data_IF_988990126613
#
_entry.id   IF_988990126613
#
_cell.length_a   1.000
_cell.length_b   1.000
_cell.length_c   1.000
_cell.angle_alpha   90.00
_cell.angle_beta   90.00
_cell.angle_gamma   90.00
#
_symmetry.space_group_name_H-M   'P 1'
#
loop_
_entity.id
_entity.type
_entity.pdbx_description
1 polymer ?
#
# COMPACT_ATOMS: atom_id res chain seq x y z
N UNK A 1 -39.91 -26.25 37.78
CA UNK A 1 -38.20 -26.53 37.13
C UNK A 1 -38.21 -25.35 35.84
N UNK A 2 -37.91 -24.15 36.30
CA UNK A 2 -36.79 -23.47 36.52
C UNK A 2 -36.28 -23.18 35.38
N UNK A 3 -36.29 -21.95 34.50
CA UNK A 3 -35.55 -21.20 34.18
C UNK A 3 -34.46 -21.28 33.18
N UNK A 4 -34.05 -20.61 31.61
CA UNK A 4 -33.19 -19.55 32.07
C UNK A 4 -33.49 -19.16 31.22
N UNK A 5 -34.47 -18.62 30.05
CA UNK A 5 -34.12 -17.00 28.77
C UNK A 5 -33.37 -15.71 29.86
N UNK A 6 -32.23 -16.04 28.66
CA UNK A 6 -31.11 -14.73 28.25
C UNK A 6 -31.13 -13.87 26.89
N UNK A 7 -32.31 -13.23 26.57
CA UNK A 7 -31.97 -11.82 26.52
C UNK A 7 -30.80 -11.54 25.95
N UNK A 8 -30.20 -11.19 24.22
CA UNK A 8 -29.38 -10.27 23.89
C UNK A 8 -30.14 -9.11 23.41
N UNK A 9 -30.37 -7.88 24.33
CA UNK A 9 -30.18 -6.57 24.43
C UNK A 9 -29.82 -6.03 25.15
N UNK A 10 -28.87 -4.66 24.78
CA UNK A 10 -28.07 -4.24 25.42
C UNK A 10 -26.86 -4.11 26.05
N UNK A 11 -25.77 -3.77 25.08
CA UNK A 11 -24.05 -3.69 24.84
C UNK A 11 -23.91 -2.28 24.37
N UNK A 12 -24.65 -1.07 24.26
CA UNK A 12 -23.43 0.16 24.13
C UNK A 12 -22.64 0.19 24.57
N UNK A 13 -21.35 -0.09 24.83
CA UNK A 13 -20.26 -0.06 25.12
C UNK A 13 -18.84 -0.80 24.10
N UNK A 14 -18.56 -0.42 23.14
CA UNK A 14 -17.28 -0.90 22.86
C UNK A 14 -16.49 0.52 22.23
N UNK A 15 -16.44 1.29 22.67
CA UNK A 15 -15.62 1.97 22.04
C UNK A 15 -14.37 2.45 22.44
N UNK A 16 -13.86 1.55 23.60
CA UNK A 16 -12.39 1.07 23.86
C UNK A 16 -11.94 0.29 22.77
N UNK A 17 -13.00 -1.38 22.24
CA UNK A 17 -12.47 -2.53 21.93
C UNK A 17 -11.52 -2.29 20.16
N UNK A 18 -12.65 -1.39 19.61
CA UNK A 18 -11.57 -0.76 18.49
C UNK A 18 -10.15 0.11 18.59
N UNK A 19 -10.03 0.91 19.33
CA UNK A 19 -8.64 1.27 19.83
C UNK A 19 -7.13 0.48 19.88
N UNK A 20 -7.31 -0.55 20.13
CA UNK A 20 -6.86 -1.56 20.37
C UNK A 20 -6.31 -2.17 19.08
N UNK A 21 -7.09 -2.63 18.08
CA UNK A 21 -7.29 -2.64 16.63
C UNK A 21 -6.47 -1.98 15.42
N UNK A 22 -6.80 -0.13 15.96
CA UNK A 22 -5.87 0.48 15.28
C UNK A 22 -4.36 0.56 15.55
N UNK A 23 -3.52 -0.13 16.35
CA UNK A 23 -2.75 -0.02 16.88
C UNK A 23 -1.40 -1.17 16.16
N UNK A 24 -2.41 -1.92 15.53
CA UNK A 24 -1.90 -3.16 14.82
C UNK A 24 -1.62 -2.52 13.63
N UNK A 25 -2.66 -1.55 13.36
CA UNK A 25 -2.20 -0.43 11.44
C UNK A 25 -0.45 -0.17 11.75
N UNK A 26 0.76 -0.61 11.80
CA UNK A 26 1.87 -0.22 11.68
C UNK A 26 2.80 -1.56 10.83
N UNK A 27 3.81 -0.74 10.88
CA UNK A 27 4.90 -1.89 10.16
C UNK A 27 5.77 -2.11 11.60
N UNK A 28 5.89 -3.37 11.36
CA UNK A 28 6.71 -4.06 12.70
C UNK A 28 7.50 -4.95 12.28
N UNK A 29 9.30 -4.80 13.18
CA UNK A 29 10.07 -5.60 12.90
C UNK A 29 10.08 -7.10 13.98
N UNK A 30 10.74 -7.83 13.51
CA UNK A 30 10.77 -9.34 14.33
C UNK A 30 12.06 -8.65 15.09
N UNK A 31 11.76 -8.65 16.55
CA UNK A 31 12.86 -8.22 17.54
C UNK A 31 14.04 -9.03 17.83
N UNK A 32 15.48 -8.61 17.41
CA UNK A 32 16.54 -9.01 16.83
C UNK A 32 17.67 -7.92 17.01
N UNK A 33 18.53 -7.78 16.82
CA UNK A 33 19.83 -6.88 16.04
C UNK A 33 19.72 -6.77 14.56
N UNK A 34 19.16 -7.89 13.64
CA UNK A 34 19.07 -7.58 12.33
C UNK A 34 17.46 -7.45 12.32
N UNK A 35 16.88 -6.79 10.57
CA UNK A 35 15.85 -7.29 10.42
C UNK A 35 15.26 -8.69 9.60
N UNK A 36 14.85 -9.22 9.81
CA UNK A 36 14.57 -10.61 9.79
C UNK A 36 12.98 -10.55 9.37
N UNK A 37 12.29 -10.15 10.04
CA UNK A 37 10.87 -10.07 8.95
C UNK A 37 10.44 -8.68 9.28
N UNK A 38 9.77 -7.89 8.37
CA UNK A 38 9.35 -6.80 8.45
C UNK A 38 7.50 -7.24 7.82
N UNK A 39 6.54 -6.88 8.78
CA UNK A 39 5.32 -7.37 8.86
C UNK A 39 4.63 -5.84 9.15
N UNK A 40 3.63 -5.58 8.06
CA UNK A 40 2.99 -4.23 7.63
C UNK A 40 1.73 -5.30 7.41
N UNK A 41 1.05 -4.25 8.58
CA UNK A 41 -0.56 -4.34 8.91
C UNK A 41 -1.59 -2.99 7.85
N UNK A 42 -2.71 -3.42 7.30
CA UNK A 42 -3.20 -1.65 7.26
C UNK A 42 -4.29 -1.58 7.36
N UNK A 43 -5.13 -0.50 7.48
CA UNK A 43 -6.35 -0.37 8.26
C UNK A 43 -7.51 -0.57 7.32
N UNK A 44 -7.10 -1.24 5.89
CA UNK A 44 -8.17 -2.54 5.46
C UNK A 44 -8.00 -3.34 5.58
N UNK A 45 -7.24 -4.13 6.98
CA UNK A 45 -7.61 -5.27 6.79
C UNK A 45 -6.46 -6.71 5.80
N UNK A 46 -5.45 -5.88 5.45
CA UNK A 46 -4.43 -5.91 4.52
C UNK A 46 -2.96 -6.30 5.13
N UNK A 47 -2.47 -7.50 4.64
CA UNK A 47 -0.93 -7.37 5.33
C UNK A 47 0.18 -8.10 4.22
N UNK A 48 1.37 -7.44 4.57
CA UNK A 48 2.32 -7.45 3.77
C UNK A 48 3.53 -7.98 4.12
N UNK A 49 4.28 -9.33 4.33
CA UNK A 49 5.08 -9.58 4.77
C UNK A 49 6.60 -9.83 4.04
N UNK A 50 7.42 -9.47 4.57
CA UNK A 50 8.70 -9.86 4.34
C UNK A 50 9.99 -10.62 4.52
N UNK A 51 10.48 -11.15 4.19
CA UNK A 51 11.07 -12.49 4.59
C UNK A 51 12.53 -12.51 4.75
N UNK A 52 13.69 -12.72 5.83
CA UNK A 52 14.85 -12.84 5.76
C UNK A 52 15.98 -13.01 4.42
N UNK A 53 15.57 -13.93 3.67
CA UNK A 53 15.53 -14.64 2.08
C UNK A 53 14.94 -13.60 0.97
N UNK A 54 14.14 -12.81 1.59
CA UNK A 54 13.56 -11.13 0.87
C UNK A 54 12.60 -11.50 0.17
N UNK A 55 12.01 -12.80 -0.01
CA UNK A 55 10.36 -13.27 -0.27
C UNK A 55 9.76 -12.57 0.44
N UNK A 56 7.99 -12.06 -0.44
CA UNK A 56 7.37 -11.30 0.05
C UNK A 56 5.97 -12.04 -0.06
N UNK A 57 5.13 -12.21 0.89
CA UNK A 57 3.76 -12.68 1.02
C UNK A 57 3.13 -11.37 1.24
N UNK A 58 1.47 -11.90 0.92
CA UNK A 58 0.61 -10.47 0.86
C UNK A 58 -0.83 -11.54 1.34
N UNK A 59 -1.97 -10.82 1.91
CA UNK A 59 -3.14 -11.51 2.00
C UNK A 59 -3.92 -10.77 2.92
N UNK A 60 -5.27 -11.25 3.46
CA UNK A 60 -5.89 -10.30 4.36
C UNK A 60 -5.55 -11.15 6.10
N UNK A 61 -5.99 -10.14 7.35
CA UNK A 61 -6.29 -11.01 8.95
C UNK A 61 -7.66 -10.34 9.27
N UNK A 62 -7.52 -10.67 9.83
CA UNK A 62 -8.88 -10.54 10.99
C UNK A 62 -7.60 -10.72 12.79
N UNK A 63 -8.58 -9.37 13.34
CA UNK A 63 -7.80 -9.55 14.49
C UNK A 63 -9.18 -9.39 15.77
N UNK A 64 -8.82 -9.59 16.89
CA UNK A 64 -9.85 -9.21 18.10
C UNK A 64 -9.13 -8.55 18.69
N UNK A 65 -9.79 -8.41 20.29
CA UNK A 65 -9.30 -8.21 21.20
C UNK A 65 -7.57 -8.61 21.53
N UNK A 66 -7.42 -9.95 21.50
CA UNK A 66 -6.41 -10.89 22.07
C UNK A 66 -5.88 -11.91 20.83
N UNK A 67 -7.07 -11.92 19.70
CA UNK A 67 -6.59 -13.26 18.98
C UNK A 67 -6.27 -12.42 17.30
N UNK A 68 -5.43 -13.23 16.34
CA UNK A 68 -4.97 -12.31 15.06
C UNK A 68 -4.50 -13.48 14.61
N UNK A 69 -5.32 -13.59 13.51
CA UNK A 69 -5.27 -14.55 12.17
C UNK A 69 -4.75 -14.03 10.76
N UNK A 70 -4.06 -14.31 10.50
CA UNK A 70 -2.94 -14.27 9.52
C UNK A 70 -3.35 -15.15 8.10
N UNK A 71 -4.43 -15.06 6.52
CA UNK A 71 -4.22 -15.55 5.90
C UNK A 71 -3.37 -16.09 4.49
N UNK A 72 -3.08 -17.14 4.50
CA UNK A 72 -2.32 -17.44 3.41
C UNK A 72 -2.67 -18.18 2.46
N UNK A 73 -2.10 -18.72 1.56
CA UNK A 73 -2.12 -19.47 0.67
C UNK A 73 -1.61 -20.67 0.65
N UNK A 74 -2.62 -21.44 1.49
CA UNK A 74 -2.20 -22.93 2.41
C UNK A 74 -3.14 -22.80 3.45
N UNK A 75 -3.16 -21.96 4.54
CA UNK A 75 -3.78 -21.39 5.36
C UNK A 75 -3.91 -20.59 6.43
N UNK A 76 -4.15 -20.80 7.97
CA UNK A 76 -3.47 -19.32 8.80
C UNK A 76 -3.65 -19.57 9.79
N UNK A 77 -2.25 -18.52 10.12
CA UNK A 77 -1.71 -18.62 11.11
C UNK A 77 -2.69 -17.58 12.08
N UNK A 78 -2.80 -18.50 13.43
CA UNK A 78 -3.29 -18.20 14.45
C UNK A 78 -2.79 -17.63 16.13
N UNK A 79 -2.60 -16.52 16.27
CA UNK A 79 -1.74 -16.12 17.24
C UNK A 79 -3.20 -15.55 18.36
N UNK A 80 -2.44 -15.53 19.56
CA UNK A 80 -2.58 -14.74 20.65
C UNK A 80 -2.04 -13.80 20.96
N UNK A 81 -2.06 -12.03 21.04
CA UNK A 81 -1.42 -11.10 20.60
C UNK A 81 -1.77 -10.49 22.23
N UNK A 82 -0.82 -9.45 22.65
CA UNK A 82 -0.90 -8.32 23.30
C UNK A 82 0.29 -7.58 23.56
N UNK A 83 -0.28 -5.97 23.43
CA UNK A 83 0.41 -4.97 23.16
C UNK A 83 1.51 -5.07 24.31
N UNK A 84 2.75 -4.21 24.15
CA UNK A 84 3.65 -3.38 24.50
C UNK A 84 4.24 -2.58 25.02
N UNK A 85 3.49 -1.39 24.75
CA UNK A 85 3.93 0.37 24.56
C UNK A 85 3.28 -0.47 22.49
N UNK A 86 4.20 0.27 21.74
CA UNK A 86 3.82 0.14 20.34
C UNK A 86 4.17 -1.55 19.86
N UNK A 87 4.73 -2.27 20.77
CA UNK A 87 5.32 -3.17 20.09
C UNK A 87 4.11 -4.51 20.46
N UNK A 88 3.79 -5.45 19.70
CA UNK A 88 3.30 -6.75 19.88
C UNK A 88 4.01 -8.00 20.28
N UNK A 89 3.56 -8.20 21.14
CA UNK A 89 3.99 -9.67 21.92
C UNK A 89 2.97 -11.17 20.89
N UNK A 90 3.78 -11.63 20.20
CA UNK A 90 2.66 -12.97 19.53
C UNK A 90 3.03 -14.23 20.83
N UNK A 91 2.11 -15.05 20.48
CA UNK A 91 2.29 -16.34 20.91
C UNK A 91 1.40 -17.24 19.71
N UNK A 92 1.91 -18.37 19.70
CA UNK A 92 0.81 -19.50 18.37
C UNK A 92 -0.44 -19.68 19.64
N UNK A 93 -1.68 -19.09 18.84
CA UNK A 93 -2.95 -20.38 19.96
C UNK A 93 -2.81 -21.41 19.34
N UNK A 94 -3.98 -21.89 19.84
CA UNK A 94 -4.23 -23.56 20.20
C UNK A 94 -4.75 -23.81 19.22
N UNK A 95 -4.46 -23.06 18.30
CA UNK A 95 -5.44 -23.60 16.80
C UNK A 95 -4.48 -23.15 15.89
N UNK A 96 -3.27 -22.72 16.40
CA UNK A 96 -2.42 -22.64 15.02
C UNK A 96 -1.88 -23.61 14.35
N UNK A 97 -1.39 -23.37 13.05
CA UNK A 97 -1.23 -24.57 12.74
C UNK A 97 -0.23 -24.26 11.17
N UNK A 98 1.11 -23.90 12.04
CA UNK A 98 2.50 -23.51 10.65
C UNK A 98 2.56 -24.48 9.63
N UNK A 99 1.82 -24.27 8.41
CA UNK A 99 2.61 -24.83 7.28
C UNK A 99 3.91 -25.17 6.94
N UNK A 100 4.69 -25.89 7.07
CA UNK A 100 6.81 -26.46 6.26
C UNK A 100 6.64 -25.63 4.94
N UNK A 101 7.05 -25.22 4.81
CA UNK A 101 7.51 -24.46 3.27
C UNK A 101 6.65 -23.16 2.92
N UNK A 102 5.95 -22.65 3.51
CA UNK A 102 5.32 -21.60 3.44
C UNK A 102 5.70 -20.56 3.92
N UNK A 103 5.58 -19.50 3.75
CA UNK A 103 6.33 -17.98 4.03
C UNK A 103 6.03 -17.90 5.09
N UNK A 104 4.59 -17.53 5.77
CA UNK A 104 4.16 -17.27 6.90
C UNK A 104 3.94 -18.45 7.70
N UNK A 105 4.42 -19.69 7.13
CA UNK A 105 4.53 -20.63 8.17
C UNK A 105 5.66 -20.73 9.04
N UNK A 106 6.75 -20.22 8.29
CA UNK A 106 8.23 -20.22 8.98
C UNK A 106 7.61 -18.71 9.97
N UNK A 107 6.90 -17.89 9.93
CA UNK A 107 6.67 -16.68 10.85
C UNK A 107 6.69 -16.93 12.57
N UNK A 108 7.97 -16.43 13.15
CA UNK A 108 8.10 -16.89 14.50
C UNK A 108 6.74 -15.99 15.31
N UNK A 109 6.01 -17.05 15.94
CA UNK A 109 6.33 -18.03 16.97
C UNK A 109 5.73 -19.07 16.08
N UNK A 110 6.77 -19.95 16.75
CA UNK A 110 6.85 -21.74 16.26
C UNK A 110 6.51 -22.63 17.50
N UNK A 111 5.92 -23.14 17.53
CA UNK A 111 5.45 -24.02 18.65
C UNK A 111 4.87 -23.32 19.90
N UNK A 112 3.46 -24.48 20.49
CA UNK A 112 2.82 -23.87 21.97
C UNK A 112 3.70 -22.41 22.28
N UNK A 113 4.66 -23.26 23.21
CA UNK A 113 5.10 -22.35 24.36
C UNK A 113 6.17 -21.34 23.75
N UNK A 114 6.19 -21.17 22.30
CA UNK A 114 7.21 -19.87 21.98
C UNK A 114 6.94 -18.38 21.92
N UNK A 115 7.50 -17.55 22.01
CA UNK A 115 6.79 -15.73 21.89
C UNK A 115 8.21 -15.65 20.79
N UNK A 116 7.06 -14.20 20.26
CA UNK A 116 8.09 -13.32 19.74
C UNK A 116 7.76 -12.43 20.11
N UNK A 117 8.15 -11.18 19.88
CA UNK A 117 8.17 -9.49 19.87
C UNK A 117 8.04 -8.94 18.48
N UNK A 118 7.62 -8.50 18.27
CA UNK A 118 7.43 -7.69 17.28
C UNK A 118 7.52 -5.97 17.15
N UNK A 119 8.67 -5.80 17.06
CA UNK A 119 8.81 -3.68 17.59
C UNK A 119 8.51 -3.40 16.62
N UNK A 120 7.74 -2.18 17.22
CA UNK A 120 7.07 -1.70 15.77
C UNK A 120 8.36 -0.44 15.47
N UNK A 121 7.62 0.30 13.88
CA UNK A 121 8.76 0.75 13.37
C UNK A 121 9.48 2.41 14.04
N UNK A 122 8.52 2.61 14.94
CA UNK A 122 9.07 3.79 15.49
C UNK A 122 9.93 3.55 17.07
N UNK A 123 9.64 2.32 17.49
CA UNK A 123 10.70 1.51 18.38
C UNK A 123 11.33 1.04 17.81
N UNK A 124 11.73 0.48 16.72
CA UNK A 124 12.98 -0.02 15.97
C UNK A 124 13.83 1.14 15.59
N UNK A 125 13.43 2.68 15.05
CA UNK A 125 14.11 3.75 14.77
C UNK A 125 14.93 4.03 15.65
N UNK A 126 14.08 3.79 16.77
CA UNK A 126 14.53 4.52 18.29
C UNK A 126 15.93 3.97 18.78
N UNK A 127 15.52 2.44 18.11
CA UNK A 127 17.04 2.10 18.55
C UNK A 127 18.46 1.93 17.88
N UNK A 128 17.95 2.78 16.69
CA UNK A 128 19.31 3.25 15.35
C UNK A 128 19.50 1.57 14.88
N UNK A 129 18.29 1.06 14.50
CA UNK A 129 18.30 -0.42 13.84
C UNK A 129 17.95 0.07 12.24
N UNK A 130 18.80 -0.55 11.49
CA UNK A 130 17.97 -0.50 9.86
C UNK A 130 16.75 -0.90 9.34
N UNK A 131 16.08 -0.40 8.55
CA UNK A 131 14.81 -0.48 8.24
C UNK A 131 14.66 -1.00 6.88
N UNK A 132 15.70 -1.49 5.91
CA UNK A 132 16.10 -2.25 4.99
C UNK A 132 16.01 -3.91 5.27
N UNK A 133 15.32 -4.57 5.02
CA UNK A 133 15.63 -5.96 4.93
C UNK A 133 17.34 -6.13 4.37
N UNK A 134 17.69 -6.92 5.36
CA UNK A 134 19.11 -7.18 4.68
C UNK A 134 19.67 -8.05 3.31
N UNK A 135 19.29 -7.14 2.21
CA UNK A 135 19.28 -8.19 0.94
C UNK A 135 20.61 -9.10 1.01
N UNK A 136 20.93 -9.71 0.94
CA UNK A 136 21.79 -10.56 0.81
C UNK A 136 22.63 -10.15 -0.53
N UNK A 137 23.77 -9.02 -0.27
CA UNK A 137 24.70 -8.78 -1.19
C UNK A 137 24.81 -9.72 -2.66
N UNK A 138 24.49 -11.17 -2.74
CA UNK A 138 24.80 -12.02 -3.21
C UNK A 138 23.21 -12.61 -3.94
N UNK A 139 22.30 -11.81 -3.98
CA UNK A 139 20.97 -12.31 -4.69
C UNK A 139 21.03 -12.10 -6.08
N UNK A 140 22.24 -11.46 -7.30
CA UNK A 140 22.43 -11.57 -8.29
C UNK A 140 21.32 -12.39 -9.24
N UNK A 141 19.87 -12.14 -9.92
CA UNK A 141 19.59 -13.34 -10.45
C UNK A 141 20.38 -14.05 -10.97
N UNK A 142 20.24 -15.51 -10.45
CA UNK A 142 20.48 -16.35 -11.19
C UNK A 142 19.31 -17.15 -12.43
N UNK A 143 19.53 -16.70 -13.00
CA UNK A 143 18.55 -17.44 -14.41
C UNK A 143 18.41 -18.82 -14.17
N UNK A 144 16.95 -19.67 -14.54
CA UNK A 144 16.54 -20.85 -14.27
C UNK A 144 17.81 -21.33 -15.11
N UNK A 145 19.06 -22.34 -14.92
CA UNK A 145 18.96 -23.38 -15.80
C UNK A 145 18.02 -24.16 -16.78
N UNK A 146 18.05 -23.97 -18.07
CA UNK A 146 17.64 -24.52 -18.59
C UNK A 146 17.28 -26.36 -18.58
N UNK A 147 15.72 -26.18 -18.21
CA UNK A 147 15.43 -28.10 -18.30
C UNK A 147 16.46 -29.22 -18.81
N UNK A 148 17.34 -30.14 -19.36
CA UNK A 148 17.27 -30.96 -20.03
C UNK A 148 16.01 -31.77 -20.57
N UNK A 149 15.90 -31.91 -21.79
CA UNK A 149 14.36 -32.47 -22.60
C UNK A 149 14.53 -34.11 -22.02
N UNK A 150 13.78 -34.80 -21.57
CA UNK A 150 14.11 -36.53 -21.32
C UNK A 150 14.12 -36.84 -22.52
N UNK A 151 14.73 -38.10 -22.77
CA UNK A 151 14.72 -38.93 -23.83
C UNK A 151 13.85 -39.77 -23.98
N UNK A 152 12.88 -39.92 -25.62
CA UNK A 152 11.53 -40.80 -25.96
C UNK A 152 11.72 -41.49 -25.78
N UNK A 153 10.75 -42.21 -24.88
CA UNK A 153 10.90 -44.10 -24.64
C UNK A 153 9.89 -44.51 -25.50
N UNK A 154 10.02 -45.95 -26.00
CA UNK A 154 8.85 -46.57 -27.18
C UNK A 154 7.49 -46.52 -26.70
N UNK A 155 6.89 -47.35 -27.61
CA UNK A 155 5.49 -47.86 -27.25
C UNK A 155 5.30 -49.04 -26.74
N UNK A 156 4.16 -49.10 -25.90
CA UNK A 156 3.49 -50.01 -25.23
C UNK A 156 2.85 -50.55 -25.57
N UNK A 157 2.81 -51.99 -25.55
CA UNK A 157 1.55 -53.10 -26.22
C UNK A 157 0.39 -53.11 -25.18
N UNK A 158 -1.06 -53.87 -25.60
CA UNK A 158 -2.32 -53.48 -25.63
C UNK A 158 -2.89 -54.14 -24.50
N UNK A 159 -3.58 -53.37 -23.73
CA UNK A 159 -4.23 -53.70 -22.40
C UNK A 159 -5.42 -54.29 -22.53
N UNK A 160 -5.81 -55.60 -22.09
CA UNK A 160 -7.33 -56.50 -22.35
C UNK A 160 -8.18 -55.75 -20.60
N UNK A 161 -9.54 -55.99 -20.92
CA UNK A 161 -10.25 -55.28 -20.10
C UNK A 161 -10.49 -55.96 -18.51
N UNK A 162 -10.23 -55.51 -17.27
CA UNK A 162 -10.89 -56.58 -16.13
C UNK A 162 -11.24 -55.44 -15.52
N UNK A 163 -12.47 -56.09 -14.76
CA UNK A 163 -13.98 -55.39 -13.93
C UNK A 163 -13.48 -55.00 -12.55
N UNK A 164 -13.74 -53.69 -11.86
CA UNK A 164 -14.33 -52.90 -10.70
C UNK A 164 -14.50 -53.65 -9.26
N UNK A 165 -14.65 -52.50 -8.40
CA UNK A 165 -14.80 -52.64 -7.57
C UNK A 165 -13.85 -53.02 -6.04
N UNK A 166 -13.72 -51.68 -5.71
CA UNK A 166 -13.48 -51.51 -4.22
C UNK A 166 -13.49 -50.04 -4.30
N UNK A 167 -14.12 -50.08 -2.35
CA UNK A 167 -14.83 -48.80 -1.87
C UNK A 167 -13.60 -47.89 -1.67
N UNK A 168 -13.80 -46.36 -1.35
CA UNK A 168 -13.16 -45.40 -1.56
C UNK A 168 -14.18 -44.53 -0.35
N UNK A 169 -13.47 -44.38 0.90
CA UNK A 169 -13.93 -43.34 2.09
C UNK A 169 -13.29 -42.41 1.67
N UNK A 170 -14.93 -41.03 1.76
CA UNK A 170 -14.67 -39.44 1.01
C UNK A 170 -13.87 -38.90 1.99
N UNK A 171 -12.69 -38.13 1.14
CA UNK A 171 -12.26 -36.61 2.05
C UNK A 171 -13.54 -35.63 2.44
N UNK A 172 -13.67 -35.05 3.91
CA UNK A 172 -14.34 -34.07 3.68
C UNK A 172 -14.02 -32.64 2.88
N UNK A 173 -15.13 -32.08 2.55
CA UNK A 173 -15.09 -30.95 1.30
C UNK A 173 -14.45 -29.71 1.97
N UNK A 174 -14.16 -29.10 2.09
CA UNK A 174 -13.74 -27.43 1.69
C UNK A 174 -15.10 -26.60 1.63
N UNK A 175 -15.74 -25.59 1.98
CA UNK A 175 -16.77 -24.77 2.00
C UNK A 175 -16.13 -23.98 0.98
N UNK A 176 -17.42 -24.33 0.07
CA UNK A 176 -17.73 -23.71 -1.24
C UNK A 176 -17.55 -22.53 -0.97
N UNK A 177 -16.64 -21.76 -2.09
CA UNK A 177 -16.33 -20.12 -2.44
C UNK A 177 -17.86 -19.59 -2.81
N UNK A 178 -18.59 -18.69 -2.05
CA UNK A 178 -19.94 -17.89 -2.67
C UNK A 178 -19.85 -18.17 -4.08
N UNK A 179 -21.06 -19.21 -4.48
CA UNK A 179 -20.90 -19.58 -6.16
C UNK A 179 -20.81 -17.82 -6.41
N UNK A 180 -20.11 -17.43 -7.41
CA UNK A 180 -21.07 -16.02 -8.30
C UNK A 180 -21.99 -16.62 -9.49
N UNK A 181 -22.82 -15.82 -9.21
CA UNK A 181 -23.51 -16.42 -10.68
C UNK A 181 -22.77 -16.36 -11.53
N UNK A 182 -23.74 -17.59 -12.19
CA UNK A 182 -22.94 -17.74 -13.60
C UNK A 182 -23.52 -16.62 -14.65
N UNK A 183 -24.06 -15.46 -14.66
CA UNK A 183 -24.71 -14.68 -15.44
C UNK A 183 -23.23 -13.37 -15.66
N UNK A 184 -22.62 -13.05 -14.95
CA UNK A 184 -21.11 -11.97 -15.10
C UNK A 184 -19.82 -12.82 -15.34
N UNK A 185 -20.21 -14.54 -15.88
CA UNK A 185 -18.48 -14.41 -16.89
C UNK A 185 -18.64 -14.75 -17.71
N UNK A 186 -17.07 -14.36 -18.20
CA UNK A 186 -17.22 -13.94 -19.55
C UNK A 186 -16.41 -13.03 -20.02
N UNK A 187 -15.88 -12.93 -21.10
CA UNK A 187 -15.18 -11.71 -22.12
C UNK A 187 -15.86 -10.46 -22.36
N UNK A 188 -15.35 -9.21 -21.80
CA UNK A 188 -16.07 -7.91 -21.79
C UNK A 188 -14.98 -7.11 -22.88
N UNK A 189 -15.61 -6.23 -23.33
CA UNK A 189 -14.46 -5.08 -24.28
C UNK A 189 -15.53 -3.85 -23.84
N UNK A 190 -14.47 -3.15 -23.69
CA UNK A 190 -14.82 -1.31 -23.57
C UNK A 190 -14.10 -0.36 -24.77
N UNK A 191 -14.63 0.44 -25.44
CA UNK A 191 -13.45 1.41 -26.51
C UNK A 191 -13.81 2.67 -25.76
N UNK A 192 -12.41 2.96 -26.04
CA UNK A 192 -12.46 4.28 -25.10
C UNK A 192 -12.61 5.38 -26.28
N UNK A 193 -12.13 6.66 -25.76
CA UNK A 193 -12.72 8.00 -27.18
C UNK A 193 -11.68 7.57 -27.85
N UNK A 194 -10.37 7.01 -27.80
CA UNK A 194 -9.61 7.34 -28.68
C UNK A 194 -9.81 5.63 -29.16
N UNK A 195 -10.60 5.54 -29.61
CA UNK A 195 -11.05 3.58 -30.23
C UNK A 195 -10.01 2.68 -30.21
N UNK A 196 -9.41 3.27 -28.74
CA UNK A 196 -8.77 1.82 -27.52
C UNK A 196 -9.14 0.94 -26.99
N UNK A 197 -9.38 -0.49 -27.48
CA UNK A 197 -10.10 -1.10 -26.81
C UNK A 197 -9.38 -1.85 -25.68
N UNK A 198 -10.31 -2.18 -24.44
CA UNK A 198 -9.70 -2.22 -22.86
C UNK A 198 -10.72 -3.79 -23.22
N UNK A 199 -10.12 -5.14 -22.09
CA UNK A 199 -10.81 -6.16 -22.20
C UNK A 199 -10.84 -6.47 -20.59
N UNK A 200 -11.86 -7.31 -20.15
CA UNK A 200 -12.20 -7.74 -18.91
C UNK A 200 -12.68 -9.10 -18.85
N UNK A 201 -11.33 -10.09 -18.78
CA UNK A 201 -12.16 -11.40 -18.44
C UNK A 201 -12.37 -11.55 -17.20
N UNK A 202 -14.04 -12.41 -17.16
CA UNK A 202 -14.11 -12.33 -15.67
C UNK A 202 -14.40 -14.43 -15.69
N UNK A 203 -13.60 -15.22 -15.00
CA UNK A 203 -13.49 -16.41 -14.87
C UNK A 203 -14.25 -17.14 -13.86
N UNK A 204 -14.90 -18.26 -13.99
CA UNK A 204 -15.68 -19.33 -13.03
C UNK A 204 -14.60 -19.25 -12.25
N UNK A 205 -14.55 -19.19 -10.15
CA UNK A 205 -13.81 -19.73 -9.70
C UNK A 205 -13.24 -18.04 -9.15
N UNK A 206 -14.39 -17.00 -9.57
CA UNK A 206 -13.84 -15.64 -9.25
C UNK A 206 -12.32 -14.77 -9.11
N UNK A 207 -11.83 -15.30 -10.69
CA UNK A 207 -10.41 -14.81 -11.02
C UNK A 207 -10.78 -14.16 -12.44
N UNK A 208 -10.07 -12.46 -12.18
CA UNK A 208 -9.77 -12.26 -13.43
C UNK A 208 -8.85 -11.50 -14.05
N UNK A 209 -8.43 -10.74 -15.57
CA UNK A 209 -7.51 -10.72 -15.92
C UNK A 209 -8.55 -9.45 -17.04
N UNK A 210 -7.70 -7.75 -16.82
CA UNK A 210 -8.04 -7.19 -17.52
C UNK A 210 -6.60 -6.87 -18.30
N UNK A 211 -7.17 -6.23 -19.64
CA UNK A 211 -6.07 -5.67 -20.31
C UNK A 211 -6.17 -4.52 -20.57
N UNK A 212 -5.66 -2.92 -20.58
CA UNK A 212 -5.62 -1.86 -20.69
C UNK A 212 -6.05 -1.53 -21.93
N UNK A 213 -6.39 -0.19 -22.55
CA UNK A 213 -6.40 0.26 -24.12
C UNK A 213 -4.76 0.54 -24.67
N UNK A 214 -3.83 0.89 -22.99
CA UNK A 214 -2.57 1.31 -23.50
C UNK A 214 -2.03 -0.25 -23.53
N UNK A 215 -2.28 -1.57 -23.13
CA UNK A 215 -1.96 -2.87 -22.90
C UNK A 215 -1.51 -3.38 -21.72
N UNK A 216 -1.33 -2.40 -21.21
CA UNK A 216 -0.88 -2.99 -19.86
C UNK A 216 -1.96 -4.09 -19.13
N UNK A 217 -1.47 -5.25 -18.33
CA UNK A 217 -1.98 -6.47 -17.91
C UNK A 217 -2.23 -6.54 -16.10
N UNK A 218 -3.45 -6.60 -16.02
CA UNK A 218 -3.66 -6.61 -14.58
C UNK A 218 -4.25 -8.19 -14.13
N UNK A 219 -4.03 -9.12 -13.42
CA UNK A 219 -5.16 -10.06 -12.54
C UNK A 219 -5.71 -9.89 -10.92
N UNK A 220 -6.34 -10.89 -11.11
CA UNK A 220 -6.48 -10.55 -9.26
C UNK A 220 -7.74 -12.07 -9.19
N UNK A 221 -8.41 -11.59 -7.98
CA UNK A 221 -9.68 -12.02 -7.59
C UNK A 221 -11.01 -10.68 -7.47
N UNK A 222 -12.10 -12.00 -7.95
CA UNK A 222 -13.06 -10.56 -7.92
C UNK A 222 -14.21 -11.27 -7.00
N UNK A 223 -14.93 -10.48 -6.69
CA UNK A 223 -16.63 -11.00 -5.35
C UNK A 223 -17.43 -10.13 -6.11
N UNK A 224 -18.71 -11.10 -6.65
CA UNK A 224 -19.83 -10.35 -7.34
C UNK A 224 -21.06 -10.61 -6.28
N UNK A 225 -21.96 -9.92 -5.55
CA UNK A 225 -22.44 -10.11 -4.62
C UNK A 225 -23.84 -8.88 -4.51
N UNK A 226 -24.94 -8.98 -4.74
CA UNK A 226 -26.23 -8.37 -4.43
C UNK A 226 -25.77 -6.70 -5.84
N UNK A 227 -25.66 -7.55 -6.95
CA UNK A 227 -25.56 -6.40 -7.96
C UNK A 227 -23.99 -5.47 -7.82
N UNK A 228 -22.72 -5.96 -6.90
CA UNK A 228 -21.69 -5.09 -6.76
C UNK A 228 -20.75 -6.18 -7.24
N UNK A 229 -20.10 -5.66 -8.08
CA UNK A 229 -18.30 -6.22 -8.80
C UNK A 229 -17.35 -5.63 -8.03
N UNK A 230 -16.40 -6.69 -6.96
CA UNK A 230 -15.47 -6.04 -6.47
C UNK A 230 -13.98 -6.39 -7.27
N UNK A 231 -13.31 -6.16 -7.70
CA UNK A 231 -11.88 -6.75 -8.42
C UNK A 231 -11.28 -6.33 -7.56
N UNK A 232 -10.12 -7.42 -7.37
CA UNK A 232 -8.86 -7.28 -6.11
C UNK A 232 -7.63 -7.67 -6.44
N UNK A 233 -6.61 -6.75 -7.60
CA UNK A 233 -5.50 -7.55 -7.61
C UNK A 233 -4.34 -7.74 -6.80
N UNK A 234 -4.64 -7.48 -5.56
CA UNK A 234 -3.84 -7.51 -5.14
C UNK A 234 -2.83 -6.38 -4.54
N UNK A 235 -2.96 -5.67 -5.55
CA UNK A 235 -2.44 -3.77 -5.20
C UNK A 235 -3.63 -2.99 -5.07
N UNK A 236 -4.26 -3.34 -5.85
CA UNK A 236 -5.66 -2.52 -6.16
C UNK A 236 -7.01 -3.34 -5.77
N UNK A 237 -7.78 -1.97 -5.88
CA UNK A 237 -9.51 -2.35 -5.72
C UNK A 237 -10.34 -1.45 -6.49
N UNK A 238 -11.54 -1.99 -7.15
CA UNK A 238 -12.36 -1.48 -8.02
C UNK A 238 -13.50 -2.08 -7.81
N UNK A 239 -14.39 -0.83 -7.48
CA UNK A 239 -15.85 -1.12 -6.65
C UNK A 239 -16.76 -0.77 -7.65
N UNK A 240 -17.93 -1.74 -8.18
CA UNK A 240 -18.85 -1.36 -9.17
C UNK A 240 -20.05 -1.53 -8.84
N UNK A 241 -21.31 -0.78 -9.08
CA UNK A 241 -22.50 -1.50 -9.31
C UNK A 241 -22.57 -2.15 -11.26
N UNK A 242 -23.13 -3.09 -10.99
CA UNK A 242 -23.28 -3.71 -12.38
C UNK A 242 -24.41 -4.67 -12.07
N UNK A 243 -25.40 -3.80 -13.86
CA UNK A 243 -26.31 -3.91 -14.13
C UNK A 243 -26.28 -4.58 -15.39
N UNK A 244 -26.82 -5.31 -15.71
CA UNK A 244 -27.27 -6.01 -17.47
C UNK A 244 -27.63 -4.86 -18.48
N UNK A 245 -26.89 -5.29 -19.32
CA UNK A 245 -27.16 -4.32 -20.83
C UNK A 245 -27.39 -5.53 -21.83
N UNK A 246 -28.01 -4.81 -22.68
CA UNK A 246 -28.50 -5.54 -24.14
C UNK A 246 -27.28 -6.74 -24.61
N UNK A 247 -26.32 -6.02 -24.66
CA UNK A 247 -24.99 -6.76 -25.35
C UNK A 247 -23.62 -6.81 -24.58
N UNK A 248 -24.35 -7.09 -22.81
CA UNK A 248 -23.28 -6.87 -22.01
C UNK A 248 -23.71 -6.37 -20.65
N UNK A 249 -22.49 -6.11 -20.09
CA UNK A 249 -22.61 -5.02 -18.54
C UNK A 249 -22.59 -3.99 -18.70
N UNK A 250 -23.42 -2.97 -17.92
CA UNK A 250 -22.76 -1.28 -17.27
C UNK A 250 -22.55 -1.41 -15.93
N UNK A 251 -21.29 -1.19 -16.09
CA UNK A 251 -20.64 -1.06 -14.49
C UNK A 251 -20.86 0.81 -14.18
N UNK A 252 -21.26 0.88 -13.09
CA UNK A 252 -21.13 2.08 -12.18
C UNK A 252 -20.39 2.68 -10.67
N UNK A 253 -19.01 3.14 -11.16
CA UNK A 253 -18.58 3.78 -10.51
C UNK A 253 -19.02 4.02 -9.15
N UNK A 254 -19.02 3.39 -8.12
CA UNK A 254 -18.88 3.51 -6.52
C UNK A 254 -18.59 5.15 -6.51
N UNK A 255 -19.62 6.20 -5.40
CA UNK A 255 -18.97 7.45 -4.62
C UNK A 255 -17.29 7.09 -3.92
N UNK A 256 -17.22 5.42 -3.19
CA UNK A 256 -16.63 5.11 -2.27
C UNK A 256 -15.59 3.94 -2.38
N UNK A 257 -15.56 4.08 -4.62
CA UNK A 257 -14.35 3.75 -5.29
C UNK A 257 -13.20 4.77 -5.53
N UNK A 258 -11.94 4.71 -5.33
CA UNK A 258 -11.31 5.84 -4.87
C UNK A 258 -10.07 5.26 -6.18
N UNK A 259 -10.28 5.42 -7.68
CA UNK A 259 -9.13 4.99 -8.33
C UNK A 259 -8.00 5.85 -7.95
N UNK A 260 -6.79 4.71 -8.42
CA UNK A 260 -5.45 5.85 -8.17
C UNK A 260 -4.57 5.94 -9.71
N UNK A 261 -4.81 6.70 -9.74
CA UNK A 261 -4.13 7.51 -11.11
C UNK A 261 -2.66 6.43 -11.62
N UNK A 262 -2.55 6.09 -12.61
CA UNK A 262 -1.24 5.50 -13.48
C UNK A 262 -1.33 4.05 -13.02
N UNK A 263 -2.38 3.58 -12.83
CA UNK A 263 -2.17 2.34 -12.59
C UNK A 263 -3.50 1.35 -13.70
N UNK A 264 -3.26 0.03 -14.20
CA UNK A 264 -4.10 -0.32 -14.97
C UNK A 264 -5.28 -0.57 -14.89
N UNK A 265 -5.85 -1.29 -13.82
CA UNK A 265 -7.05 -1.58 -12.76
C UNK A 265 -7.01 0.14 -12.19
N UNK A 266 -6.56 1.32 -11.53
CA UNK A 266 -6.79 2.31 -11.35
C UNK A 266 -7.95 3.19 -12.88
N UNK A 267 -7.35 2.88 -13.94
CA UNK A 267 -7.63 3.57 -14.91
C UNK A 267 -9.02 3.20 -15.45
N UNK A 268 -9.31 1.81 -15.47
CA UNK A 268 -10.69 0.56 -15.61
C UNK A 268 -11.59 1.48 -15.45
N UNK A 269 -12.12 1.95 -16.86
CA UNK A 269 -13.79 2.32 -17.07
C UNK A 269 -14.54 1.51 -16.51
N UNK A 270 -15.75 2.23 -15.64
CA UNK A 270 -15.50 3.79 -16.29
C UNK A 270 -14.75 4.44 -14.46
N UNK A 271 -13.57 5.47 -15.47
CA UNK A 271 -13.03 6.14 -14.00
C UNK A 271 -14.14 6.98 -13.17
N UNK A 272 -15.17 7.56 -14.25
CA UNK A 272 -16.76 8.58 -13.42
C UNK A 272 -17.92 7.97 -13.90
N UNK A 273 -18.99 7.89 -13.11
CA UNK A 273 -20.33 7.49 -13.84
C UNK A 273 -20.07 6.15 -14.06
N UNK A 274 -20.89 5.92 -15.08
CA UNK A 274 -20.87 4.39 -15.52
C UNK A 274 -20.31 4.22 -16.96
N UNK A 275 -20.47 2.97 -17.02
CA UNK A 275 -19.79 2.78 -18.70
C UNK A 275 -19.85 1.49 -19.08
N UNK A 276 -20.58 1.25 -20.32
CA UNK A 276 -21.10 -0.50 -20.75
C UNK A 276 -20.12 -0.93 -21.54
N UNK A 277 -19.69 -1.92 -21.16
CA UNK A 277 -18.79 -3.16 -21.36
C UNK A 277 -19.56 -3.88 -21.96
N UNK A 278 -19.41 -4.11 -23.16
CA UNK A 278 -19.81 -5.21 -24.29
C UNK A 278 -19.19 -6.87 -23.98
N UNK A 279 -19.95 -7.42 -24.17
CA UNK A 279 -19.96 -8.96 -23.79
C UNK A 279 -19.03 -9.56 -25.88
N UNK A 280 -18.00 -10.13 -25.29
CA UNK A 280 -17.18 -10.40 -26.57
C UNK A 280 -17.81 -11.95 -26.68
N UNK A 281 -18.44 -12.62 -27.62
CA UNK A 281 -18.52 -14.04 -28.03
C UNK A 281 -16.72 -14.52 -27.73
N UNK A 282 -16.34 -15.66 -26.98
CA UNK A 282 -15.45 -16.01 -26.82
C UNK A 282 -14.56 -16.81 -28.12
N UNK A 283 -15.27 -16.62 -29.71
CA UNK A 283 -14.77 -16.78 -30.64
C UNK A 283 -13.47 -15.60 -30.76
N UNK A 284 -13.13 -14.83 -30.26
CA UNK A 284 -11.83 -14.55 -30.52
C UNK A 284 -10.45 -14.81 -30.83
N UNK A 285 -10.12 -14.64 -32.05
CA UNK A 285 -9.29 -15.67 -32.71
C UNK A 285 -7.90 -15.58 -31.93
N UNK A 286 -7.39 -16.48 -31.42
CA UNK A 286 -6.23 -17.03 -30.54
C UNK A 286 -5.14 -15.86 -31.41
N UNK A 287 -5.17 -14.93 -29.62
CA UNK A 287 -4.28 -13.82 -29.77
C UNK A 287 -2.78 -14.35 -30.92
N UNK A 288 -2.36 -13.35 -32.11
CA UNK A 288 -1.04 -14.14 -32.59
C UNK A 288 -0.15 -14.08 -31.60
N UNK A 289 0.76 -15.48 -31.92
CA UNK A 289 1.87 -15.47 -31.11
C UNK A 289 2.80 -14.18 -30.89
N UNK A 290 3.22 -13.79 -29.41
CA UNK A 290 4.29 -12.84 -29.91
C UNK A 290 5.48 -13.10 -30.57
N UNK A 291 5.94 -12.80 -31.41
CA UNK A 291 7.00 -12.48 -32.41
C UNK A 291 8.37 -12.85 -31.42
N UNK A 292 8.63 -14.21 -31.77
CA UNK A 292 10.18 -14.62 -30.91
C UNK A 292 10.68 -13.36 -31.37
N UNK A 293 11.73 -13.26 -29.90
CA UNK A 293 12.75 -12.37 -29.44
C UNK A 293 13.86 -12.35 -31.15
N UNK A 294 14.10 -10.90 -30.87
CA UNK A 294 15.11 -11.46 -31.97
C UNK A 294 16.46 -11.89 -31.44
N UNK A 295 17.27 -12.89 -32.20
CA UNK A 295 18.02 -13.53 -31.82
C UNK A 295 19.34 -12.57 -31.44
N UNK A 296 20.11 -12.49 -30.56
CA UNK A 296 21.20 -11.83 -29.66
C UNK A 296 22.49 -11.68 -31.14
N UNK A 297 22.32 -10.33 -31.57
CA UNK A 297 23.57 -10.26 -32.48
C UNK A 297 24.73 -10.37 -31.78
N UNK A 298 25.64 -11.33 -32.19
CA UNK A 298 27.04 -11.32 -31.65
C UNK A 298 27.38 -10.02 -31.32
N UNK A 299 28.20 -9.62 -29.96
CA UNK A 299 28.99 -8.43 -29.95
C UNK A 299 29.90 -7.70 -30.71
N UNK A 300 30.04 -6.80 -31.42
CA UNK A 300 30.68 -6.68 -32.44
C UNK A 300 31.75 -6.17 -31.18
N UNK A 301 33.17 -6.51 -31.37
CA UNK A 301 34.27 -6.36 -30.30
C UNK A 301 34.55 -4.87 -29.87
N UNK A 302 35.06 -4.21 -29.37
CA UNK A 302 34.74 -3.05 -28.94
C UNK A 302 36.05 -2.21 -29.52
N UNK A 303 36.19 -1.43 -30.35
CA UNK A 303 37.08 -0.58 -31.02
C UNK A 303 37.98 0.56 -29.89
N UNK A 304 38.81 -0.09 -29.57
CA UNK A 304 39.79 0.84 -28.62
C UNK A 304 40.07 2.33 -28.54
N UNK A 305 39.44 2.51 -27.36
CA UNK A 305 39.41 4.03 -27.20
C UNK A 305 41.22 5.05 -27.19
N UNK A 306 40.68 6.12 -27.74
CA UNK A 306 42.39 6.72 -27.83
C UNK A 306 42.41 7.43 -26.86
N UNK A 307 44.03 7.19 -27.01
CA UNK A 307 45.00 7.73 -25.43
C UNK A 307 44.63 9.19 -24.59
N UNK A 308 44.14 9.33 -23.67
CA UNK A 308 44.33 10.12 -22.90
C UNK A 308 45.52 10.88 -22.37
N UNK A 309 45.47 11.98 -22.70
CA UNK A 309 46.79 12.79 -22.43
C UNK A 309 47.60 12.97 -21.06
N UNK A 310 48.43 13.04 -20.75
CA UNK A 310 49.05 12.81 -19.10
C UNK A 310 48.20 14.71 -18.24
N UNK A 311 47.62 14.28 -16.80
CA UNK A 311 46.96 15.41 -16.45
C UNK A 311 48.23 15.54 -15.06
N UNK A 312 49.03 16.87 -15.41
CA UNK A 312 49.98 16.97 -14.10
C UNK A 312 49.38 16.98 -12.46
N UNK A 313 50.63 16.77 -11.94
CA UNK A 313 50.48 16.21 -10.49
C UNK A 313 49.89 17.71 -9.77
N UNK A 314 48.73 17.32 -9.14
CA UNK A 314 48.52 18.43 -7.47
C UNK A 314 49.12 18.68 -6.55
N UNK A 315 49.93 19.62 -6.23
CA UNK A 315 50.62 19.68 -4.93
C UNK A 315 49.68 19.88 -4.16
N UNK A 316 49.78 18.91 -2.60
CA UNK A 316 49.04 18.91 -1.71
C UNK A 316 49.77 19.77 -0.79
N UNK A 317 49.39 21.32 -0.34
CA UNK A 317 49.78 21.47 1.01
C UNK A 317 48.97 21.22 2.38
N UNK A 318 49.95 21.43 3.17
CA UNK A 318 49.58 20.49 4.81
C UNK A 318 48.41 21.63 5.01
N UNK A 319 47.70 21.70 5.96
CA UNK A 319 47.19 22.75 6.53
C UNK A 319 47.44 22.69 8.06
N UNK A 320 46.82 24.12 8.48
CA UNK A 320 47.79 24.25 9.79
C UNK A 320 47.50 23.96 11.43
N UNK A 321 48.01 23.62 12.10
CA UNK A 321 48.14 23.21 13.12
C UNK A 321 47.49 24.23 14.08
N UNK A 322 46.23 23.52 14.83
CA UNK A 322 45.55 24.69 15.89
C UNK A 322 44.87 23.99 16.81
N UNK A 323 45.81 24.69 18.15
CA UNK A 323 45.93 24.50 19.21
C UNK A 323 44.64 23.86 20.06
N UNK A 324 44.45 23.22 21.10
CA UNK A 324 43.72 22.60 21.51
C UNK A 324 42.87 23.31 22.68
N UNK A 325 41.86 24.11 22.99
CA UNK A 325 41.84 24.59 24.64
C UNK A 325 41.13 23.22 25.39
N UNK A 326 41.69 23.76 26.58
CA UNK A 326 41.45 23.08 28.04
C UNK A 326 40.33 22.95 28.41
N UNK A 327 39.40 22.15 28.52
CA UNK A 327 37.76 21.99 28.89
C UNK A 327 38.00 21.81 30.28
N UNK A 328 37.37 22.48 31.22
CA UNK A 328 37.00 23.04 32.54
C UNK A 328 35.69 21.90 32.73
N UNK A 329 35.45 21.41 33.94
CA UNK A 329 34.02 20.76 33.57
C UNK A 329 32.81 21.80 33.99
N UNK A 330 31.49 22.06 33.37
CA UNK A 330 30.77 22.96 34.01
C UNK A 330 30.33 22.46 34.97
N UNK A 331 29.41 23.58 36.22
CA UNK A 331 28.77 23.95 36.89
C UNK A 331 27.45 23.25 37.02
N UNK A 332 27.63 22.73 38.15
CA UNK A 332 25.84 21.84 38.18
C UNK A 332 24.19 22.94 37.80
N UNK A 333 23.62 22.61 36.96
CA UNK A 333 22.89 23.87 36.83
C UNK A 333 21.29 24.00 37.63
N UNK A 334 21.09 25.12 38.28
CA UNK A 334 20.27 24.96 39.61
C UNK A 334 18.92 24.81 38.92
N UNK A 335 18.24 24.21 39.94
CA UNK A 335 16.57 23.67 39.77
C UNK A 335 15.86 24.91 39.27
N UNK A 336 14.91 23.96 38.37
CA UNK A 336 14.02 24.81 37.47
C UNK A 336 12.68 25.41 38.37
N UNK A 337 12.80 26.63 38.46
CA UNK A 337 11.49 27.54 38.92
C UNK A 337 9.72 26.88 38.55
N UNK A 338 9.07 26.81 39.51
CA UNK A 338 7.52 26.52 38.74
C UNK A 338 7.32 27.37 37.69
N UNK A 339 6.72 26.60 36.68
CA UNK A 339 5.73 27.44 35.51
C UNK A 339 4.32 28.35 36.21
N UNK A 340 5.09 29.62 35.59
CA UNK A 340 4.08 30.79 36.19
C UNK A 340 2.58 30.74 35.37
N UNK A 341 1.79 31.37 35.81
CA UNK A 341 0.25 31.24 35.08
C UNK A 341 0.34 31.40 33.36
N UNK A 342 -0.24 30.26 32.66
CA UNK A 342 -0.26 30.56 31.22
C UNK A 342 -0.30 31.63 30.54
N UNK A 343 0.57 32.57 29.96
CA UNK A 343 -0.04 33.68 28.68
C UNK A 343 -1.20 32.93 27.85
N UNK A 344 -1.67 34.42 28.03
CA UNK A 344 -3.23 33.97 26.55
C UNK A 344 -2.66 33.79 25.54
N UNK A 345 -3.50 33.03 24.92
CA UNK A 345 -2.85 32.23 23.09
C UNK A 345 -2.64 33.37 22.65
N UNK A 346 -1.45 33.60 21.53
CA UNK A 346 -1.48 34.54 20.79
C UNK A 346 -1.58 34.81 19.36
N UNK A 347 -2.63 36.06 19.33
CA UNK A 347 -3.26 36.07 18.18
C UNK A 347 -2.38 35.60 16.48
N UNK A 348 -3.04 34.55 15.46
CA UNK A 348 -2.72 34.29 14.37
C UNK A 348 -2.24 35.29 13.57
N UNK A 349 -1.65 35.34 12.82
CA UNK A 349 -1.83 36.56 11.61
C UNK A 349 -2.38 36.68 10.47
N UNK A 350 -3.46 36.76 9.67
CA UNK A 350 -4.28 36.94 8.11
C UNK A 350 -3.09 37.45 7.15
N UNK A 351 -2.49 36.56 6.71
CA UNK A 351 -1.59 37.17 5.47
C UNK A 351 -2.52 37.96 4.19
N UNK A 352 -1.65 39.16 3.99
CA UNK A 352 -2.16 40.22 3.25
C UNK A 352 -1.75 40.00 1.76
N UNK A 353 -0.74 38.83 1.34
CA UNK A 353 -1.06 38.31 0.03
C UNK A 353 0.05 37.51 0.04
N UNK A 354 -0.08 36.60 -1.01
CA UNK A 354 0.64 35.20 -1.65
C UNK A 354 2.08 35.37 -1.34
N UNK A 355 2.48 36.43 -1.18
CA UNK A 355 4.16 36.88 -0.88
C UNK A 355 4.81 36.51 0.53
N UNK A 356 3.46 36.72 1.32
CA UNK A 356 3.92 36.12 2.45
C UNK A 356 3.96 34.90 2.84
N UNK A 357 3.64 34.24 2.11
CA UNK A 357 3.31 32.19 2.10
C UNK A 357 4.37 31.77 1.47
N UNK A 358 5.47 32.40 0.77
CA UNK A 358 6.21 32.00 -0.19
C UNK A 358 7.27 31.09 1.02
N UNK A 359 7.63 29.98 0.76
CA UNK A 359 8.17 29.19 1.52
C UNK A 359 8.16 27.72 1.30
N UNK A 360 9.17 26.82 1.92
CA UNK A 360 8.93 25.31 2.03
C UNK A 360 8.46 24.99 3.39
N UNK A 361 7.02 24.34 3.77
CA UNK A 361 6.80 24.11 4.51
C UNK A 361 6.25 22.81 4.90
N UNK A 362 6.62 21.92 6.02
CA UNK A 362 6.42 20.69 6.11
C UNK A 362 5.17 20.64 7.30
N UNK A 363 3.96 19.90 6.88
CA UNK A 363 3.21 18.94 8.14
C UNK A 363 3.66 17.81 8.31
N UNK A 364 3.61 17.57 9.80
CA UNK A 364 3.58 16.21 10.13
C UNK A 364 2.43 15.88 11.35
N UNK A 365 1.19 15.33 10.19
CA UNK A 365 0.45 14.61 10.90
C UNK A 365 0.45 13.41 12.06
N UNK A 366 1.78 12.74 11.38
CA UNK A 366 2.16 11.80 12.77
C UNK A 366 3.99 11.53 12.19
N UNK A 367 4.19 10.51 13.32
CA UNK A 367 6.08 11.02 12.56
C UNK A 367 6.41 10.29 11.34
N UNK A 368 5.61 9.15 11.14
CA UNK A 368 5.25 8.36 9.58
C UNK A 368 5.23 8.86 8.06
N UNK A 369 4.29 9.83 8.67
CA UNK A 369 3.56 10.64 7.93
C UNK A 369 4.48 12.28 7.21
N UNK A 370 4.71 12.90 6.35
CA UNK A 370 5.36 13.82 6.07
C UNK A 370 5.01 14.76 4.39
N UNK A 371 3.85 15.50 4.85
CA UNK A 371 3.43 16.36 3.38
C UNK A 371 4.37 17.38 3.38
N UNK A 372 4.83 17.79 2.46
CA UNK A 372 5.99 19.17 1.86
C UNK A 372 5.12 19.63 1.30
N UNK A 373 4.47 21.12 1.62
CA UNK A 373 4.24 22.29 0.97
C UNK A 373 5.25 23.40 0.28
N UNK A 374 5.87 23.86 -0.97
CA UNK A 374 6.45 24.49 -1.39
C UNK A 374 5.59 25.67 -2.04
N UNK A 375 5.88 26.80 -1.71
CA UNK A 375 5.22 27.76 -2.55
C UNK A 375 6.23 28.66 -3.00
N UNK A 376 6.17 29.01 -3.97
CA UNK A 376 7.12 29.71 -5.27
C UNK A 376 6.86 31.00 -5.51
N UNK A 377 7.63 31.89 -6.01
CA UNK A 377 6.90 33.65 -6.97
C UNK A 377 5.96 33.37 -7.46
N UNK A 378 5.06 34.20 -8.06
CA UNK A 378 4.36 33.69 -8.76
C UNK A 378 2.90 33.14 -8.34
N UNK A 379 3.27 32.49 -7.28
CA UNK A 379 2.18 31.71 -6.46
C UNK A 379 2.11 30.36 -7.12
N UNK A 380 3.01 30.00 -7.76
CA UNK A 380 3.41 28.17 -8.24
C UNK A 380 3.99 27.72 -6.72
N UNK A 381 2.89 26.32 -6.65
CA UNK A 381 2.69 25.20 -5.67
C UNK A 381 3.09 24.32 -6.10
N UNK A 382 3.97 23.67 -4.97
CA UNK A 382 3.94 21.99 -5.54
C UNK A 382 3.81 21.33 -3.89
N UNK A 383 3.07 20.45 -4.00
CA UNK A 383 2.65 19.54 -2.94
C UNK A 383 3.38 18.53 -3.21
N UNK A 384 4.05 17.50 -2.16
CA UNK A 384 4.16 15.95 -2.12
C UNK A 384 3.80 15.26 -0.38
N UNK A 385 3.34 14.28 -0.45
CA UNK A 385 3.25 13.00 0.26
C UNK A 385 4.70 12.58 0.52
N UNK A 386 4.52 11.78 1.34
CA UNK A 386 5.08 10.63 2.30
C UNK A 386 5.44 9.18 1.23
N UNK A 387 4.45 9.25 0.67
CA UNK A 387 4.63 8.21 -0.95
C UNK A 387 5.26 8.65 -1.76
N UNK A 388 5.34 9.55 -2.08
CA UNK A 388 6.06 10.36 -3.02
C UNK A 388 5.27 11.20 -4.33
N UNK A 389 3.66 11.04 -4.12
CA UNK A 389 3.08 11.36 -4.62
C UNK A 389 3.18 12.89 -4.92
N UNK A 390 3.12 13.61 -5.99
CA UNK A 390 3.29 15.21 -6.23
C UNK A 390 2.29 15.69 -6.79
N UNK A 391 1.99 16.87 -6.77
CA UNK A 391 0.84 17.59 -7.16
C UNK A 391 1.93 19.03 -7.54
N UNK A 392 1.31 19.91 -8.75
CA UNK A 392 2.07 21.32 -9.09
C UNK A 392 0.81 21.99 -9.67
N UNK A 393 0.40 23.23 -9.48
CA UNK A 393 -0.70 23.74 -9.50
C UNK A 393 -0.28 25.67 -8.93
N UNK A 394 -1.40 25.83 -8.77
CA UNK A 394 -0.97 27.70 -8.71
C UNK A 394 -1.82 28.25 -7.23
N UNK A 395 -1.85 28.96 -6.37
CA UNK A 395 -2.10 28.80 -5.50
C UNK A 395 -2.12 30.64 -5.65
N UNK A 396 -4.25 31.14 -5.52
CA UNK A 396 -4.14 32.12 -5.18
C UNK A 396 -5.21 32.78 -3.46
N UNK A 397 -4.36 33.98 -3.27
CA UNK A 397 -4.91 34.37 -1.84
C UNK A 397 -5.81 36.00 -1.91
N UNK A 398 -7.29 35.75 -1.76
CA UNK A 398 -8.10 36.64 -1.68
C UNK A 398 -9.06 36.55 0.02
N UNK A 399 -8.22 37.79 0.41
CA UNK A 399 -8.26 37.63 1.90
C UNK A 399 -7.38 36.70 2.84
N UNK A 400 -8.28 35.75 3.58
CA UNK A 400 -7.66 35.18 4.36
C UNK A 400 -7.80 33.42 2.97
N UNK A 401 -8.71 33.99 2.05
CA UNK A 401 -8.64 32.94 1.58
C UNK A 401 -8.01 31.97 0.74
N UNK A 402 -6.98 31.38 0.87
CA UNK A 402 -6.33 30.35 -0.29
C UNK A 402 -7.37 29.88 -0.82
N UNK A 403 -6.56 29.53 -1.87
CA UNK A 403 -7.57 29.01 -3.41
C UNK A 403 -6.03 28.10 -4.23
N UNK A 404 -5.94 27.08 -3.67
CA UNK A 404 -4.92 26.21 -4.30
C UNK A 404 -5.87 25.59 -5.69
N UNK A 405 -5.19 25.55 -6.57
CA UNK A 405 -5.59 24.79 -8.39
C UNK A 405 -5.07 23.86 -8.62
N UNK A 406 -4.56 22.78 -9.37
CA UNK A 406 -4.00 21.81 -9.65
C UNK A 406 -4.91 21.57 -11.07
N UNK A 407 -4.79 21.60 -12.14
CA UNK A 407 -5.70 21.11 -13.45
C UNK A 407 -7.42 21.67 -12.80
N UNK A 408 -8.23 20.80 -13.22
CA UNK A 408 -9.53 20.73 -12.63
C UNK A 408 -9.88 20.57 -11.10
N UNK A 409 -8.85 20.55 -10.40
CA UNK A 409 -8.82 20.22 -8.95
C UNK A 409 -8.48 21.78 -8.27
N UNK A 410 -9.64 22.23 -7.60
CA UNK A 410 -9.73 23.45 -6.60
C UNK A 410 -9.77 23.08 -5.18
N UNK A 411 -9.05 23.80 -4.47
CA UNK A 411 -8.90 23.47 -2.78
C UNK A 411 -9.03 24.89 -2.31
N UNK A 412 -9.82 25.34 -0.80
CA UNK A 412 -10.09 26.24 -0.80
C UNK A 412 -9.62 26.17 1.06
N UNK A 413 -9.30 26.97 1.24
CA UNK A 413 -8.60 27.02 3.06
C UNK A 413 -8.78 28.29 3.09
N UNK A 414 -9.41 28.50 4.79
CA UNK A 414 -8.68 29.83 5.85
C UNK A 414 -7.21 29.47 5.82
N UNK A 415 -6.33 30.84 5.51
CA UNK A 415 -5.03 30.33 5.87
C UNK A 415 -4.73 31.53 7.28
N UNK A 416 -3.77 31.38 8.17
CA UNK A 416 -3.06 32.28 9.11
C UNK A 416 -1.76 32.14 9.25
N UNK A 417 -0.70 32.83 9.29
CA UNK A 417 0.46 32.70 9.88
C UNK A 417 0.74 32.80 11.33
N UNK A 418 1.27 31.77 11.98
CA UNK A 418 1.07 31.80 13.21
C UNK A 418 2.86 32.11 13.81
N UNK A 419 3.16 33.00 15.20
CA UNK A 419 4.29 33.34 15.58
C UNK A 419 5.44 33.38 15.23
N UNK A 420 5.54 31.64 15.25
CA UNK A 420 7.06 30.89 14.69
C UNK A 420 6.99 31.10 13.54
N UNK A 421 5.85 31.35 12.78
CA UNK A 421 6.03 31.58 10.84
C UNK A 421 5.64 30.27 10.09
N UNK A 422 4.86 29.06 11.25
CA UNK A 422 4.00 27.66 10.75
C UNK A 422 2.76 28.65 9.99
N UNK A 423 2.38 28.19 9.15
CA UNK A 423 1.08 27.79 8.51
C UNK A 423 -0.36 27.11 8.98
N UNK A 424 -0.72 27.99 9.31
CA UNK A 424 -2.35 26.68 10.06
C UNK A 424 -3.08 26.89 8.52
N UNK A 425 -3.34 26.21 7.91
CA UNK A 425 -4.65 26.04 6.67
C UNK A 425 -5.79 25.32 7.82
N UNK A 426 -7.13 26.24 6.82
CA UNK A 426 -8.40 25.38 7.47
C UNK A 426 -9.19 25.18 6.55
N UNK A 427 -9.60 23.87 6.46
CA UNK A 427 -10.43 23.36 5.44
C UNK A 427 -12.00 24.63 5.85
N UNK A 428 -12.23 24.91 4.33
CA UNK A 428 -13.03 26.10 4.27
C UNK A 428 -14.80 24.98 4.09
N UNK A 429 -15.74 25.78 4.93
CA UNK A 429 -17.17 24.98 4.40
C UNK A 429 -17.18 24.77 2.90
N UNK A 430 -17.15 25.38 1.81
CA UNK A 430 -17.10 25.94 0.55
C UNK A 430 -16.49 24.94 -0.37
N UNK A 431 -14.93 24.24 0.53
CA UNK A 431 -14.04 23.09 0.02
C UNK A 431 -14.77 22.06 -0.24
N UNK A 432 -15.45 21.91 -1.04
CA UNK A 432 -16.37 20.38 -1.46
C UNK A 432 -15.26 19.67 -2.70
N UNK A 433 -14.74 18.92 -2.35
CA UNK A 433 -13.47 18.36 -3.30
C UNK A 433 -14.44 17.47 -3.75
N UNK A 434 -15.02 17.94 -5.38
CA UNK A 434 -15.81 16.88 -6.30
C UNK A 434 -14.81 15.65 -7.06
N UNK A 435 -13.25 15.94 -6.80
CA UNK A 435 -12.55 14.75 -6.98
C UNK A 435 -11.38 13.90 -5.74
N UNK A 436 -11.44 13.09 -5.53
CA UNK A 436 -10.46 12.02 -5.18
C UNK A 436 -9.29 12.46 -5.65
N UNK A 437 -8.65 13.13 -6.13
CA UNK A 437 -7.34 13.17 -6.67
C UNK A 437 -6.18 13.59 -5.60
N UNK A 438 -4.75 13.55 -5.87
CA UNK A 438 -3.80 13.91 -5.10
C UNK A 438 -3.77 14.92 -4.40
N UNK A 439 -4.52 16.08 -4.65
CA UNK A 439 -4.45 17.23 -3.89
C UNK A 439 -6.01 16.62 -2.15
N UNK A 440 -6.74 16.11 -2.52
CA UNK A 440 -7.60 15.61 -1.76
C UNK A 440 -7.25 14.80 -0.27
N UNK A 441 -5.81 14.65 -1.10
CA UNK A 441 -5.01 13.80 0.27
C UNK A 441 -4.30 14.90 1.04
N UNK A 442 -4.18 15.86 0.72
CA UNK A 442 -4.01 16.92 1.72
C UNK A 442 -4.35 16.65 3.27
N UNK A 443 -2.98 16.92 3.93
CA UNK A 443 -3.81 16.74 5.43
C UNK A 443 -5.23 17.44 5.62
N UNK A 444 -5.23 18.92 5.78
CA UNK A 444 -6.16 19.99 5.75
C UNK A 444 -7.91 19.24 5.18
N UNK A 445 -7.60 18.72 4.22
CA UNK A 445 -8.52 18.08 3.66
C UNK A 445 -9.88 16.83 4.32
N UNK A 446 -8.55 16.26 4.77
CA UNK A 446 -8.88 15.19 6.07
C UNK A 446 -9.32 15.59 7.02
N UNK A 447 -8.32 16.37 7.79
CA UNK A 447 -8.02 16.54 9.34
C UNK A 447 -8.96 17.85 9.13
N UNK A 448 -9.75 18.61 8.53
CA UNK A 448 -10.13 20.01 8.97
C UNK A 448 -9.45 21.31 9.13
N UNK A 449 -8.06 20.96 9.54
CA UNK A 449 -7.12 21.95 9.65
C UNK A 449 -5.90 21.52 9.67
N UNK A 450 -4.88 21.38 9.13
CA UNK A 450 -3.29 21.02 9.48
C UNK A 450 -2.32 22.80 9.30
N UNK A 451 -1.41 22.39 10.32
CA UNK A 451 -0.04 23.42 10.73
C UNK A 451 0.75 22.56 10.03
N UNK A 452 1.14 23.77 9.17
CA UNK A 452 2.52 23.49 8.09
C UNK A 452 3.74 24.18 8.77
N UNK A 453 4.61 23.47 9.46
CA UNK A 453 5.85 23.96 9.87
C UNK A 453 7.08 24.96 9.12
N UNK A 454 7.39 26.02 9.12
CA UNK A 454 7.90 26.34 7.69
C UNK A 454 9.50 25.84 7.98
N UNK A 455 10.26 25.62 7.38
CA UNK A 455 11.49 24.38 6.60
C UNK A 455 12.80 25.50 6.87
#
# INVERSE_FOLDING_TARGET
MLLAALALLGGLASGGEDKDKRRLFNTFFLDGDRVTYVLTFRADRTFEIYTPDGQVARGNYAASSKALGIKYEGGTRHFEFEFDGLDVKLRPSKTDQPQAGSILGTLPPIGADSKAVLVAIQNWQKRGLPTEPNRPANAALTTPAATPHPPDLPAAPPVVPEKKIVASTAPQAVPAAANAPQEIVGTYSWIDAKDRAAILRLREGGTFDYISPDGHRDGGTYLYLNGELNLDSGFWRRHFLVSAAENGLTFTRRETDVPKLGDGLGEMAPAQGSATWTKVNDNLPAQPAQPAAPQPVEPVAPVAPPPTAPVAPLVKTPPPEVAAPSVTPPAVPPKPAEPGPSAAPAENVKPTGVAQLIGTFIHRPNPLVSETWKLQDGGQFEYSDSNGAKVVGTATLDGDRLRLQAGEVVRLFAVSIEKDGALLFTRLPEDAPRILNDLASMSPSVLKSARYDKK
#
